data_IF_717855732717
#
_entry.id   IF_717855732717
#
_cell.length_a   1.000
_cell.length_b   1.000
_cell.length_c   1.000
_cell.angle_alpha   90.00
_cell.angle_beta   90.00
_cell.angle_gamma   90.00
#
_symmetry.space_group_name_H-M   'P 1'
#
loop_
_entity.id
_entity.type
_entity.pdbx_description
1 polymer ?
#
# COMPACT_ATOMS: atom_id res chain seq x y z
N UNK A 1 -8.98 -4.79 37.19
CA UNK A 1 -8.42 -6.16 37.71
C UNK A 1 -8.76 -7.62 37.17
N UNK A 2 -9.83 -7.40 35.98
CA UNK A 2 -10.29 -8.09 35.05
C UNK A 2 -9.08 -8.04 33.79
N UNK A 3 -8.78 -6.84 33.21
CA UNK A 3 -8.17 -6.88 32.22
C UNK A 3 -6.04 -7.84 32.26
N UNK A 4 -5.83 -7.75 33.27
CA UNK A 4 -5.12 -8.50 33.80
C UNK A 4 -4.91 -10.17 33.66
N UNK A 5 -5.32 -10.45 34.05
CA UNK A 5 -5.93 -12.33 33.94
C UNK A 5 -6.15 -12.72 32.64
N UNK A 6 -6.16 -12.07 31.77
CA UNK A 6 -6.64 -12.12 30.47
C UNK A 6 -5.26 -12.27 29.45
N UNK A 7 -4.86 -11.31 29.57
CA UNK A 7 -2.81 -11.00 29.35
C UNK A 7 -2.48 -12.16 29.50
N UNK A 8 -2.46 -12.57 30.58
CA UNK A 8 -1.31 -13.83 31.39
C UNK A 8 -1.42 -14.80 30.52
N UNK A 9 -2.62 -15.14 30.08
CA UNK A 9 -2.80 -16.61 29.39
C UNK A 9 -2.68 -16.39 28.42
N UNK A 10 -1.97 -15.09 27.36
CA UNK A 10 -1.66 -14.90 25.84
C UNK A 10 -0.62 -14.58 25.57
N UNK A 11 0.17 -14.00 26.56
CA UNK A 11 1.58 -14.35 27.08
C UNK A 11 2.27 -15.51 27.11
N UNK A 12 1.45 -16.39 27.92
CA UNK A 12 2.08 -17.37 28.63
C UNK A 12 2.19 -18.54 27.01
N UNK A 13 0.87 -18.81 26.51
CA UNK A 13 1.32 -18.98 24.88
C UNK A 13 2.28 -18.80 24.07
N UNK A 14 2.67 -17.13 23.92
CA UNK A 14 3.21 -16.54 23.12
C UNK A 14 4.79 -17.19 23.75
N UNK A 15 5.17 -17.26 25.00
CA UNK A 15 6.25 -18.08 25.55
C UNK A 15 6.45 -19.85 25.16
N UNK A 16 4.91 -20.08 25.37
CA UNK A 16 5.31 -21.64 24.80
C UNK A 16 5.23 -21.90 23.42
N UNK A 17 5.42 -21.34 22.66
CA UNK A 17 5.19 -21.06 21.19
C UNK A 17 6.56 -20.81 21.00
N UNK A 18 7.26 -20.06 21.30
CA UNK A 18 8.69 -19.20 21.35
C UNK A 18 9.59 -20.47 21.68
N UNK A 19 9.43 -21.54 22.95
CA UNK A 19 10.13 -22.32 23.10
C UNK A 19 10.11 -23.19 22.17
N UNK A 20 8.82 -24.09 21.77
CA UNK A 20 8.65 -25.46 21.04
C UNK A 20 9.32 -24.55 19.88
N UNK A 21 9.20 -23.78 19.30
CA UNK A 21 10.10 -23.06 17.37
C UNK A 21 11.30 -23.40 18.06
N UNK A 22 11.94 -22.82 19.02
CA UNK A 22 13.17 -22.96 19.45
C UNK A 22 13.85 -24.14 19.48
N UNK A 23 13.11 -24.83 19.83
CA UNK A 23 13.70 -26.26 19.93
C UNK A 23 14.07 -27.32 18.66
N UNK A 24 12.53 -27.10 17.56
CA UNK A 24 12.33 -27.74 16.73
C UNK A 24 13.03 -27.23 15.47
N UNK A 25 13.79 -25.73 15.39
CA UNK A 25 14.42 -25.50 14.90
C UNK A 25 16.24 -25.66 15.39
N UNK A 26 16.37 -25.85 16.67
CA UNK A 26 17.77 -26.46 17.14
C UNK A 26 17.68 -27.88 16.72
N UNK A 27 17.16 -28.84 16.85
CA UNK A 27 16.63 -30.25 16.07
C UNK A 27 16.73 -30.09 14.78
N UNK A 28 16.97 -29.00 13.60
CA UNK A 28 16.81 -28.87 12.55
C UNK A 28 15.36 -29.21 11.97
N UNK A 29 14.13 -29.24 12.52
CA UNK A 29 12.78 -30.24 12.28
C UNK A 29 12.37 -28.77 11.98
N UNK A 30 12.64 -28.02 11.05
CA UNK A 30 11.94 -26.91 10.04
C UNK A 30 9.94 -27.53 9.30
N UNK A 31 10.38 -28.51 9.32
CA UNK A 31 9.43 -29.38 8.45
C UNK A 31 8.12 -29.43 9.36
N UNK A 32 8.45 -29.71 11.18
CA UNK A 32 7.77 -30.01 11.57
C UNK A 32 6.92 -28.98 12.53
N UNK A 33 8.01 -28.02 12.46
CA UNK A 33 7.78 -26.19 12.64
C UNK A 33 6.69 -25.85 11.71
N UNK A 34 6.80 -25.84 9.84
CA UNK A 34 5.71 -25.41 9.24
C UNK A 34 4.71 -26.42 9.03
N UNK A 35 4.30 -27.35 9.34
CA UNK A 35 3.45 -28.02 9.38
C UNK A 35 3.00 -27.80 10.79
N UNK A 36 3.06 -27.68 11.74
CA UNK A 36 2.92 -27.04 12.86
C UNK A 36 1.61 -25.57 12.82
N UNK A 37 2.58 -24.89 12.36
CA UNK A 37 2.18 -23.41 11.84
C UNK A 37 1.04 -23.34 10.75
N UNK A 38 1.10 -24.47 9.58
CA UNK A 38 0.57 -24.35 8.50
C UNK A 38 0.78 -23.24 7.64
N UNK A 39 0.70 -23.12 6.33
CA UNK A 39 1.28 -22.23 5.08
C UNK A 39 -0.01 -20.58 5.56
N UNK A 40 -1.17 -21.21 5.87
CA UNK A 40 -2.07 -19.61 5.90
C UNK A 40 -1.36 -18.70 6.98
N UNK A 41 -0.80 -19.63 7.93
CA UNK A 41 -0.74 -18.96 9.70
C UNK A 41 0.55 -18.34 9.23
N UNK A 42 1.58 -18.76 8.26
CA UNK A 42 2.69 -18.46 7.90
C UNK A 42 2.62 -16.96 7.02
N UNK A 43 1.93 -17.23 6.69
CA UNK A 43 0.97 -15.90 5.32
C UNK A 43 0.49 -14.36 6.48
N UNK A 44 -0.12 -15.15 7.68
CA UNK A 44 -0.10 -14.10 8.43
C UNK A 44 0.79 -13.29 9.14
N UNK A 45 1.91 -13.80 9.29
CA UNK A 45 2.88 -13.72 10.32
C UNK A 45 3.62 -12.88 9.94
N UNK A 46 3.93 -13.11 7.82
CA UNK A 46 4.53 -12.35 7.48
C UNK A 46 3.83 -10.94 7.12
N UNK A 47 2.37 -11.05 6.75
CA UNK A 47 1.87 -10.09 6.53
C UNK A 47 1.86 -8.63 8.28
N UNK A 48 2.01 -9.38 9.73
CA UNK A 48 2.24 -8.89 10.43
C UNK A 48 3.81 -8.69 10.82
N UNK A 49 4.38 -9.34 10.12
CA UNK A 49 5.80 -8.76 10.50
C UNK A 49 6.28 -7.78 9.51
N UNK A 50 5.97 -7.48 8.12
CA UNK A 50 5.79 -7.03 7.52
C UNK A 50 5.10 -5.18 8.03
N UNK A 51 4.25 -5.57 8.61
CA UNK A 51 3.39 -4.04 9.18
C UNK A 51 4.44 -3.90 10.31
N UNK A 52 4.68 -4.51 11.36
CA UNK A 52 5.89 -3.74 11.90
C UNK A 52 7.60 -3.34 11.56
N UNK A 53 7.67 -3.24 10.09
CA UNK A 53 9.23 -2.39 9.87
C UNK A 53 8.43 -1.76 8.71
N UNK A 54 7.24 -1.10 8.38
CA UNK A 54 6.93 -0.09 7.42
C UNK A 54 7.76 0.82 7.56
N UNK A 55 8.12 1.53 6.82
CA UNK A 55 9.03 2.84 6.71
C UNK A 55 7.61 4.38 6.71
N UNK A 56 8.08 5.40 6.72
CA UNK A 56 7.55 6.64 6.80
C UNK A 56 7.83 7.15 5.74
N UNK A 57 6.55 7.38 4.82
CA UNK A 57 6.65 7.78 3.19
C UNK A 57 6.79 9.15 3.26
N UNK A 58 7.85 10.16 3.20
CA UNK A 58 8.28 11.67 3.60
C UNK A 58 7.92 12.35 2.26
N UNK A 59 6.79 13.06 2.26
CA UNK A 59 7.14 13.89 0.95
C UNK A 59 7.34 15.16 0.94
N UNK A 60 8.57 15.44 0.28
CA UNK A 60 9.28 16.67 0.14
C UNK A 60 8.51 17.67 0.10
N UNK A 61 8.75 19.02 -0.42
CA UNK A 61 7.95 20.40 -0.91
C UNK A 61 8.42 19.83 -2.34
N UNK A 62 9.50 19.57 -3.04
CA UNK A 62 9.65 19.72 -4.14
C UNK A 62 9.31 18.13 -4.29
N UNK A 63 8.30 17.47 -3.96
CA UNK A 63 7.40 15.85 -4.26
C UNK A 63 8.45 14.38 -4.16
N UNK A 64 9.98 15.02 -3.48
CA UNK A 64 10.41 13.72 -3.68
C UNK A 64 10.02 12.64 -2.62
N UNK A 65 9.86 11.27 -3.07
CA UNK A 65 9.38 10.45 -2.34
C UNK A 65 10.01 9.96 -1.44
N UNK A 66 10.39 9.84 0.23
CA UNK A 66 12.09 8.91 0.49
C UNK A 66 11.25 8.42 1.99
N UNK A 67 11.98 7.22 1.77
CA UNK A 67 11.87 6.28 2.90
C UNK A 67 12.99 6.58 3.98
N UNK A 68 12.70 7.19 5.01
CA UNK A 68 13.71 7.30 6.28
C UNK A 68 14.26 6.00 6.75
N UNK A 69 13.77 4.68 6.74
CA UNK A 69 13.89 3.52 7.06
C UNK A 69 14.51 2.77 6.65
N UNK A 70 14.85 3.35 5.22
CA UNK A 70 15.25 2.46 4.26
C UNK A 70 16.83 3.31 4.13
N UNK A 71 17.36 3.64 4.39
CA UNK A 71 18.69 4.56 4.33
C UNK A 71 18.29 5.80 3.80
N UNK A 72 17.05 6.35 3.69
CA UNK A 72 16.49 7.77 3.54
C UNK A 72 16.67 7.55 1.87
N UNK A 73 16.22 6.50 1.43
CA UNK A 73 16.25 5.95 -0.36
C UNK A 73 14.64 6.85 -0.97
N UNK A 74 15.27 7.39 -1.95
CA UNK A 74 14.39 7.76 -2.89
C UNK A 74 13.55 7.09 -3.48
N UNK A 75 12.50 6.98 -3.56
CA UNK A 75 12.09 6.26 -4.35
C UNK A 75 11.33 6.75 -6.20
N UNK A 76 12.02 6.40 -7.04
CA UNK A 76 12.46 7.19 -8.27
C UNK A 76 11.39 6.69 -9.16
N UNK A 77 9.94 7.52 -9.01
CA UNK A 77 8.86 8.30 -9.75
C UNK A 77 8.83 9.39 -10.71
N UNK A 78 8.43 9.47 -11.70
CA UNK A 78 8.52 10.21 -13.02
C UNK A 78 7.20 11.64 -12.52
N UNK A 79 6.86 13.22 -12.43
CA UNK A 79 5.77 13.88 -12.18
C UNK A 79 4.99 13.15 -12.30
N UNK A 80 4.07 12.67 -13.54
CA UNK A 80 2.45 11.85 -13.53
C UNK A 80 2.59 10.50 -12.62
N UNK A 81 3.76 10.03 -12.04
CA UNK A 81 3.34 8.65 -11.52
C UNK A 81 3.53 9.52 -9.72
N UNK A 82 3.78 10.35 -9.41
CA UNK A 82 3.89 11.28 -8.39
C UNK A 82 2.49 11.86 -7.62
N UNK A 83 1.83 12.76 -8.97
CA UNK A 83 0.64 13.37 -9.22
C UNK A 83 -0.68 12.18 -9.09
N UNK A 84 -0.33 10.90 -9.67
CA UNK A 84 -1.57 9.84 -9.84
C UNK A 84 -1.64 9.27 -8.44
N UNK A 85 0.00 9.29 -7.32
CA UNK A 85 -0.17 8.76 -6.17
C UNK A 85 -0.46 9.41 -5.51
N UNK A 86 -0.39 10.49 -5.28
CA UNK A 86 -0.84 12.14 -4.46
C UNK A 86 -2.28 11.75 -4.16
N UNK A 87 -2.96 11.76 -5.45
CA UNK A 87 -4.24 11.65 -5.29
C UNK A 87 -4.67 10.40 -4.87
N UNK A 88 -4.45 9.06 -4.50
CA UNK A 88 -4.61 8.00 -3.68
C UNK A 88 -3.96 8.24 -3.01
N UNK A 89 -3.08 8.98 -2.28
CA UNK A 89 -3.14 9.61 -0.46
C UNK A 89 -4.23 10.24 -0.39
N UNK A 90 -4.67 11.24 -0.87
CA UNK A 90 -5.68 11.81 -0.50
C UNK A 90 -7.14 11.52 -0.63
N UNK A 91 -7.06 9.95 -1.18
CA UNK A 91 -8.51 9.08 -1.46
C UNK A 91 -8.34 8.18 -0.55
N UNK A 92 -8.24 8.08 0.55
CA UNK A 92 -8.16 6.80 1.46
C UNK A 92 -9.49 6.06 1.62
N UNK A 93 -10.70 6.08 0.81
CA UNK A 93 -11.97 5.89 0.36
C UNK A 93 -11.33 4.50 -0.59
N UNK A 94 -10.84 5.09 -1.53
CA UNK A 94 -10.41 4.43 -2.77
C UNK A 94 -11.42 4.90 -4.09
N UNK A 95 -10.70 5.05 -5.24
CA UNK A 95 -11.39 5.79 -6.15
C UNK A 95 -11.63 4.23 -7.52
N UNK A 96 -12.45 3.59 -7.81
CA UNK A 96 -12.66 3.04 -9.03
C UNK A 96 -12.07 3.15 -10.28
N UNK A 97 -11.43 2.52 -11.20
CA UNK A 97 -10.79 3.64 -12.48
C UNK A 97 -11.39 3.49 -13.13
N UNK A 98 -13.13 3.32 -13.22
CA UNK A 98 -13.49 3.40 -14.41
C UNK A 98 -14.39 5.37 -13.61
N UNK A 99 -14.40 5.67 -12.56
CA UNK A 99 -14.49 6.33 -12.60
C UNK A 99 -13.22 7.59 -12.09
N UNK A 100 -12.33 7.15 -12.60
CA UNK A 100 -11.30 8.31 -12.29
C UNK A 100 -11.69 9.69 -13.49
N UNK A 101 -12.32 9.21 -14.30
CA UNK A 101 -12.76 10.75 -15.05
C UNK A 101 -13.11 11.80 -13.72
N UNK A 102 -14.10 11.26 -12.88
CA UNK A 102 -14.81 12.49 -12.01
C UNK A 102 -13.41 13.11 -10.82
N UNK A 103 -11.81 12.27 -11.18
CA UNK A 103 -10.78 12.95 -10.18
C UNK A 103 -10.08 13.98 -11.08
N UNK A 104 -10.33 14.18 -12.50
CA UNK A 104 -9.74 14.47 -13.48
C UNK A 104 -9.35 15.87 -13.41
N UNK A 105 -9.70 17.00 -12.70
CA UNK A 105 -9.37 18.22 -12.45
C UNK A 105 -8.18 18.29 -11.24
N UNK A 106 -8.59 17.47 -10.53
CA UNK A 106 -7.65 17.11 -9.59
C UNK A 106 -6.44 16.27 -9.86
N UNK A 107 -6.24 15.26 -10.59
CA UNK A 107 -4.92 14.93 -10.89
C UNK A 107 -4.26 15.90 -12.12
N UNK A 108 -5.15 17.35 -12.96
CA UNK A 108 -4.72 17.86 -13.76
C UNK A 108 -3.36 18.72 -12.75
N UNK A 109 -4.40 19.44 -11.73
CA UNK A 109 -3.54 20.49 -10.54
C UNK A 109 -2.59 19.96 -10.08
N UNK A 110 -2.99 18.57 -9.91
CA UNK A 110 -1.57 17.96 -8.98
C UNK A 110 -0.16 17.64 -10.20
N UNK A 111 -0.65 17.23 -11.38
CA UNK A 111 0.42 17.09 -12.34
C UNK A 111 0.88 18.29 -12.80
N UNK A 112 0.43 19.28 -12.76
CA UNK A 112 0.72 20.90 -13.03
C UNK A 112 1.68 21.03 -12.06
N UNK A 113 1.55 21.31 -10.89
CA UNK A 113 2.25 21.43 -9.92
C UNK A 113 3.38 21.01 -9.52
N UNK A 114 3.86 19.25 -10.06
CA UNK A 114 4.51 18.83 -9.78
C UNK A 114 5.52 18.73 -10.83
N UNK A 115 4.83 18.73 -11.96
CA UNK A 115 5.67 18.81 -13.29
C UNK A 115 5.58 20.48 -14.02
N UNK A 116 5.71 21.09 -13.05
CA UNK A 116 6.48 22.16 -13.52
C UNK A 116 7.09 22.79 -14.62
N UNK A 117 7.92 22.08 -15.66
CA UNK A 117 8.63 22.35 -16.67
C UNK A 117 8.37 22.05 -17.58
N UNK A 118 6.63 21.09 -17.71
CA UNK A 118 5.85 20.31 -18.55
C UNK A 118 4.47 21.47 -19.45
N UNK A 119 4.95 20.91 -20.52
CA UNK A 119 3.96 22.36 -21.27
C UNK A 119 2.65 21.23 -21.59
N UNK A 120 1.78 22.34 -20.80
CA UNK A 120 0.74 22.27 -20.57
C UNK A 120 -0.17 21.21 -21.17
N UNK A 121 -0.26 21.43 -22.67
CA UNK A 121 -0.84 20.66 -23.37
C UNK A 121 -0.61 18.86 -23.00
N UNK A 122 0.39 18.99 -23.26
CA UNK A 122 1.51 17.37 -22.97
C UNK A 122 0.33 16.96 -21.58
N UNK A 123 0.45 18.09 -20.58
CA UNK A 123 -0.10 17.84 -19.77
C UNK A 123 -1.43 17.33 -19.49
N UNK A 124 -2.49 18.15 -20.07
CA UNK A 124 -4.12 17.58 -20.46
C UNK A 124 -3.96 16.37 -21.10
N UNK A 125 -2.78 16.16 -22.12
CA UNK A 125 -3.19 15.11 -23.07
C UNK A 125 -3.14 13.58 -22.05
N UNK A 126 -1.58 14.08 -21.36
CA UNK A 126 -1.34 12.37 -20.81
C UNK A 126 -2.73 12.33 -19.50
N UNK A 127 -3.14 13.14 -18.87
CA UNK A 127 -4.35 13.44 -18.08
C UNK A 127 -5.55 12.48 -18.56
N UNK A 128 -5.64 13.13 -19.85
CA UNK A 128 -7.03 12.28 -20.63
C UNK A 128 -6.70 11.07 -21.05
N UNK A 129 -5.79 10.86 -21.02
CA UNK A 129 -5.04 9.44 -21.75
C UNK A 129 -5.38 8.25 -19.94
N UNK A 130 -4.79 9.21 -19.03
CA UNK A 130 -5.14 8.38 -17.83
C UNK A 130 -6.52 8.24 -16.88
N UNK A 131 -7.23 8.84 -17.46
CA UNK A 131 -8.60 9.02 -16.86
C UNK A 131 -9.66 8.21 -17.66
N UNK A 132 -9.07 8.24 -19.00
CA UNK A 132 -10.13 7.52 -20.04
C UNK A 132 -10.23 5.93 -19.73
N UNK A 133 -11.48 5.37 -18.83
CA UNK A 133 -11.26 3.86 -18.89
C UNK A 133 -11.07 3.13 -20.09
N UNK A 134 -11.01 3.38 -21.15
CA UNK A 134 -10.66 2.72 -22.63
C UNK A 134 -9.30 2.37 -22.71
N UNK A 135 -8.59 3.16 -22.23
CA UNK A 135 -6.83 3.32 -22.29
C UNK A 135 -6.04 2.76 -20.69
N UNK A 136 -5.23 2.14 -21.44
CA UNK A 136 -4.41 0.73 -20.30
C UNK A 136 -3.53 2.08 -19.63
N UNK A 137 -3.50 3.46 -20.47
CA UNK A 137 -2.11 4.39 -19.19
C UNK A 137 -2.00 3.84 -17.73
N UNK A 138 -3.22 4.04 -16.93
CA UNK A 138 -3.49 4.02 -15.69
C UNK A 138 -3.15 2.65 -15.14
N UNK A 139 -3.35 1.61 -15.65
CA UNK A 139 -2.68 -0.02 -15.47
C UNK A 139 -1.06 0.22 -15.58
N UNK A 140 -0.98 0.77 -16.67
CA UNK A 140 0.72 1.27 -17.04
C UNK A 140 0.86 1.68 -16.06
N UNK A 141 0.96 2.79 -15.95
CA UNK A 141 1.14 3.65 -14.17
C UNK A 141 1.46 2.82 -13.20
N UNK A 142 0.39 2.83 -13.09
CA UNK A 142 0.38 1.84 -11.72
C UNK A 142 1.23 0.21 -11.53
N UNK A 143 1.70 -0.03 -12.48
CA UNK A 143 2.34 -0.64 -12.83
C UNK A 143 3.81 -0.29 -12.57
N UNK A 144 4.42 0.71 -12.83
CA UNK A 144 5.64 1.50 -12.87
C UNK A 144 5.69 1.97 -11.58
N UNK A 145 4.38 2.37 -10.43
CA UNK A 145 4.88 2.97 -9.16
C UNK A 145 4.79 1.73 -8.42
N UNK A 146 4.34 0.37 -8.72
CA UNK A 146 4.45 -0.85 -8.50
C UNK A 146 5.75 -1.14 -8.34
N UNK A 147 6.60 -1.32 -9.30
CA UNK A 147 8.12 -1.56 -9.66
C UNK A 147 9.04 -0.60 -8.96
N UNK A 148 8.78 0.60 -8.83
CA UNK A 148 9.69 1.37 -8.02
C UNK A 148 9.34 1.30 -6.56
N UNK A 149 8.41 0.83 -6.12
CA UNK A 149 8.73 0.44 -4.82
C UNK A 149 8.77 -0.90 -4.01
N UNK A 150 8.72 -2.16 -5.28
CA UNK A 150 9.46 -2.85 -4.99
C UNK A 150 10.80 -3.42 -5.24
N UNK A 151 11.27 -2.35 -5.83
CA UNK A 151 12.85 -2.09 -5.88
C UNK A 151 13.58 -2.03 -4.20
N UNK A 152 12.66 -1.30 -3.63
CA UNK A 152 12.64 -1.10 -2.65
C UNK A 152 13.27 -2.03 -0.85
N UNK A 153 11.85 -2.71 -1.37
CA UNK A 153 11.51 -3.25 -0.35
C UNK A 153 10.88 -4.81 -0.92
N UNK A 154 10.74 -5.54 0.37
CA UNK A 154 9.97 -7.03 0.03
C UNK A 154 8.40 -7.36 -0.37
N UNK A 155 7.68 -8.36 -1.55
CA UNK A 155 6.42 -7.94 -1.35
C UNK A 155 5.79 -7.91 -0.69
N UNK A 156 5.44 -7.93 0.98
CA UNK A 156 4.40 -8.00 1.94
C UNK A 156 4.57 -6.72 2.19
N UNK A 157 5.86 -6.17 2.43
CA UNK A 157 5.93 -4.30 2.55
C UNK A 157 5.45 -3.70 1.35
N UNK A 158 5.87 -3.84 0.11
CA UNK A 158 5.49 -3.32 -1.01
C UNK A 158 3.95 -3.03 -1.02
N UNK A 159 3.05 -4.56 -0.81
CA UNK A 159 1.64 -4.02 -0.95
C UNK A 159 0.67 -2.81 0.04
N UNK A 160 1.86 -2.83 0.99
CA UNK A 160 1.12 -1.11 1.17
C UNK A 160 1.38 0.14 0.47
N UNK A 161 2.67 -0.02 0.43
CA UNK A 161 2.87 1.44 -0.47
C UNK A 161 2.06 1.33 -1.99
N UNK A 162 2.20 0.47 -2.76
CA UNK A 162 1.34 0.28 -3.91
C UNK A 162 -0.23 0.31 -4.22
N UNK A 163 -0.75 1.02 -5.22
CA UNK A 163 -2.26 1.12 -5.62
C UNK A 163 -2.82 -0.28 -5.63
N UNK A 164 -3.04 -0.84 -4.50
CA UNK A 164 -3.72 -2.50 -4.34
C UNK A 164 -5.44 -2.19 -4.75
N UNK A 165 -5.96 -3.33 -5.42
CA UNK A 165 -7.33 -3.71 -5.15
C UNK A 165 -8.14 -4.01 -4.30
N UNK A 166 -8.95 -3.70 -3.78
CA UNK A 166 -10.00 -3.73 -2.59
C UNK A 166 -11.38 -4.06 -3.42
N UNK A 167 -12.15 -5.03 -2.75
CA UNK A 167 -13.23 -5.86 -2.96
C UNK A 167 -14.53 -4.72 -1.98
N UNK A 168 -15.58 -4.30 -2.43
CA UNK A 168 -16.45 -4.10 -1.41
C UNK A 168 -17.26 -4.72 -1.63
N UNK A 169 -18.12 -5.47 -0.55
CA UNK A 169 -19.12 -6.24 -0.99
C UNK A 169 -20.31 -5.30 -0.18
N UNK A 170 -21.25 -5.41 -1.21
CA UNK A 170 -22.63 -4.17 -0.45
C UNK A 170 -23.65 -5.76 -0.50
N UNK A 171 -24.73 -5.69 0.41
CA UNK A 171 -25.71 -6.98 0.81
C UNK A 171 -26.90 -5.06 0.48
N UNK A 172 -28.03 -4.70 -0.57
CA UNK A 172 -28.96 -4.13 -0.35
C UNK A 172 -30.00 -4.65 0.58
N UNK A 173 -31.26 -3.91 0.70
CA UNK A 173 -32.47 -4.54 1.33
C UNK A 173 -33.30 -5.60 0.65
N UNK A 174 -33.02 -5.55 -0.89
CA UNK A 174 -33.45 -6.18 -1.79
C UNK A 174 -32.19 -7.18 -1.87
N UNK A 175 -32.66 -8.60 -2.48
CA UNK A 175 -31.62 -9.74 -2.79
C UNK A 175 -30.61 -9.29 -3.67
N UNK A 176 -29.53 -7.98 -3.70
CA UNK A 176 -28.80 -7.92 -4.90
C UNK A 176 -27.78 -7.26 -4.03
N UNK A 177 -26.77 -8.51 -4.65
CA UNK A 177 -25.53 -8.25 -4.43
C UNK A 177 -24.50 -7.99 -5.33
N UNK A 178 -24.25 -6.34 -5.28
CA UNK A 178 -23.06 -5.84 -6.04
C UNK A 178 -21.39 -5.81 -5.46
N UNK A 179 -20.70 -5.63 -6.12
CA UNK A 179 -19.47 -5.05 -5.69
C UNK A 179 -18.47 -4.30 -6.27
N UNK A 180 -17.89 -3.29 -5.58
CA UNK A 180 -17.28 -2.19 -5.70
C UNK A 180 -15.53 -2.46 -5.88
N UNK A 181 -14.89 -2.68 -7.04
CA UNK A 181 -13.29 -2.64 -7.18
C UNK A 181 -12.65 -1.20 -6.81
N UNK A 182 -12.64 -0.99 -5.96
CA UNK A 182 -11.79 0.59 -5.21
C UNK A 182 -9.97 -0.11 -5.21
N UNK A 183 -9.41 1.30 -5.84
CA UNK A 183 -8.16 1.16 -5.60
C UNK A 183 -7.95 2.37 -4.62
N UNK A 184 -6.64 1.69 -3.67
CA UNK A 184 -6.52 2.42 -2.78
C UNK A 184 -4.78 2.04 -2.30
N UNK A 185 -4.07 2.75 -1.63
CA UNK A 185 -2.96 2.73 -0.92
C UNK A 185 -3.20 2.15 0.72
N UNK A 186 -2.83 0.94 1.12
CA UNK A 186 -3.06 1.09 2.44
C UNK A 186 -1.93 1.18 3.31
N UNK A 187 -1.29 1.76 2.98
CA UNK A 187 -0.05 2.63 3.61
C UNK A 187 -0.93 3.22 4.88
N UNK A 188 -0.77 3.12 6.50
CA UNK A 188 -1.72 3.72 7.32
C UNK A 188 -0.59 5.54 7.20
N UNK A 189 -1.91 6.04 7.24
CA UNK A 189 -2.26 7.64 6.72
C UNK A 189 -1.07 8.45 8.09
N UNK A 190 -1.06 7.74 9.39
CA UNK A 190 -0.06 8.29 10.38
C UNK A 190 1.22 8.39 9.90
N UNK A 191 1.95 6.93 8.98
CA UNK A 191 3.09 7.04 8.27
C UNK A 191 3.56 7.80 6.99
N UNK A 192 2.89 8.41 6.67
CA UNK A 192 2.74 9.85 5.62
C UNK A 192 2.92 10.93 6.28
N UNK A 193 4.01 11.14 5.69
CA UNK A 193 4.63 12.58 6.04
C UNK A 193 4.51 13.60 5.73
N UNK A 194 4.01 14.97 5.35
CA UNK A 194 4.09 15.92 4.20
C UNK A 194 5.29 16.68 5.15
N UNK A 195 6.48 17.31 4.37
CA UNK A 195 7.33 18.39 4.56
C UNK A 195 6.54 19.66 4.15
N UNK A 196 6.02 20.73 5.12
CA UNK A 196 4.58 21.39 4.85
C UNK A 196 5.37 22.35 3.40
N UNK A 197 4.06 22.06 2.65
CA UNK A 197 3.94 23.42 1.59
C UNK A 197 3.74 24.44 1.43
#
# INVERSE_FOLDING_TARGET
MQEELGNTGVEEKAAMIKKLSSQLLAEGRTDLLLKAISVPVLEQLRIEAARATLSHLVITEDYHFLLPEFSNKEVQLSPIHKALYMLFLNHPEGIEFKNLVDYREELLQLYQKIGNRIDMDKIIETVNRLVNPLDNAINEKCSRIKAAFSDLMDEYQADYYIINSHVKRHQGGSMKLWFERLKIINLPRELVVYQCF
#
